data_IF_757269934702
#
_entry.id   IF_757269934702
#
_cell.length_a   1.000
_cell.length_b   1.000
_cell.length_c   1.000
_cell.angle_alpha   90.00
_cell.angle_beta   90.00
_cell.angle_gamma   90.00
#
_symmetry.space_group_name_H-M   'P 1'
#
loop_
_entity.id
_entity.type
_entity.pdbx_description
1 polymer ?
#
# COMPACT_ATOMS: atom_id res chain seq x y z
N UNK A 1 4.32 -2.89 -21.23
CA UNK A 1 4.07 -2.35 -22.41
C UNK A 1 3.35 -1.00 -22.46
N UNK A 2 3.64 -0.40 -22.97
CA UNK A 2 3.43 1.61 -22.52
C UNK A 2 2.47 1.58 -23.48
N UNK A 3 1.29 2.71 -22.81
CA UNK A 3 0.45 2.82 -23.25
C UNK A 3 -0.14 3.49 -24.78
N UNK A 4 1.30 4.51 -24.81
CA UNK A 4 1.21 5.61 -26.00
C UNK A 4 1.64 5.01 -27.25
N UNK A 5 2.10 3.44 -27.47
CA UNK A 5 2.47 2.72 -28.98
C UNK A 5 0.95 2.10 -28.79
N UNK A 6 0.46 1.70 -27.44
CA UNK A 6 -1.55 1.16 -28.26
C UNK A 6 -1.92 1.89 -28.92
N UNK A 7 -2.41 3.02 -28.08
CA UNK A 7 -3.20 4.36 -28.81
C UNK A 7 -3.35 4.89 -29.84
N UNK A 8 -1.70 4.94 -30.21
CA UNK A 8 -1.32 5.29 -31.38
C UNK A 8 -1.75 4.03 -32.20
N UNK A 9 -1.18 2.89 -32.27
CA UNK A 9 -1.34 2.01 -32.86
C UNK A 9 -2.88 1.75 -33.60
N UNK A 10 -3.78 2.10 -32.30
CA UNK A 10 -5.41 2.04 -32.66
C UNK A 10 -5.74 3.02 -33.12
N UNK A 11 -5.51 4.90 -32.79
CA UNK A 11 -6.16 5.45 -34.01
C UNK A 11 -5.49 5.15 -35.37
N UNK A 12 -4.48 4.47 -36.11
CA UNK A 12 -3.88 4.13 -37.17
C UNK A 12 -5.17 3.50 -37.84
N UNK A 13 -4.73 2.10 -36.96
CA UNK A 13 -5.57 0.75 -37.23
C UNK A 13 -6.76 0.75 -37.41
N UNK A 14 -7.54 1.67 -37.01
CA UNK A 14 -8.70 1.71 -37.29
C UNK A 14 -9.54 2.88 -37.33
N UNK A 15 -8.92 4.65 -37.69
CA UNK A 15 -9.14 4.97 -38.53
C UNK A 15 -9.49 5.95 -36.96
N UNK A 16 -9.88 5.87 -35.56
CA UNK A 16 -10.24 6.32 -34.63
C UNK A 16 -10.05 7.66 -34.37
N UNK A 17 -11.01 8.70 -34.73
CA UNK A 17 -11.10 10.14 -34.49
C UNK A 17 -11.70 10.84 -33.62
N UNK A 18 -13.10 10.17 -32.70
CA UNK A 18 -13.30 10.68 -31.72
C UNK A 18 -12.87 10.44 -29.91
N UNK A 19 -13.11 11.46 -29.61
CA UNK A 19 -12.33 11.53 -28.35
C UNK A 19 -13.23 10.68 -27.32
N UNK A 20 -14.37 10.25 -27.36
CA UNK A 20 -15.57 9.52 -26.82
C UNK A 20 -14.51 8.04 -26.78
N UNK A 21 -14.94 7.76 -28.02
CA UNK A 21 -14.22 6.09 -28.34
C UNK A 21 -12.50 6.11 -27.74
N UNK A 22 -11.89 6.90 -27.60
CA UNK A 22 -10.22 7.05 -27.03
C UNK A 22 -10.65 6.82 -25.24
N UNK A 23 -11.61 7.41 -24.94
CA UNK A 23 -11.65 7.61 -23.53
C UNK A 23 -12.66 6.40 -22.80
N UNK A 24 -13.50 5.91 -23.34
CA UNK A 24 -13.99 4.47 -23.38
C UNK A 24 -12.74 3.38 -23.32
N UNK A 25 -11.80 3.79 -24.44
CA UNK A 25 -10.21 2.50 -24.29
C UNK A 25 -10.07 2.45 -22.87
N UNK A 26 -9.46 3.73 -22.48
CA UNK A 26 -8.83 4.31 -21.37
C UNK A 26 -9.51 3.63 -20.19
N UNK A 27 -11.04 3.42 -20.14
CA UNK A 27 -11.57 3.33 -19.10
C UNK A 27 -11.89 1.44 -19.28
N UNK A 28 -11.41 1.28 -20.07
CA UNK A 28 -11.48 -0.74 -20.07
C UNK A 28 -9.88 -0.98 -20.12
N UNK A 29 -9.08 -0.01 -20.27
CA UNK A 29 -6.97 -0.40 -20.09
C UNK A 29 -7.40 -0.30 -18.43
N UNK A 30 -6.09 -1.23 -18.32
CA UNK A 30 -5.77 -1.04 -16.82
C UNK A 30 -4.62 -0.35 -16.72
N UNK A 31 -3.93 0.21 -15.25
CA UNK A 31 -3.26 0.77 -15.61
C UNK A 31 -1.51 0.02 -15.49
N UNK A 32 -1.08 -1.32 -16.04
CA UNK A 32 -0.58 -2.50 -15.81
C UNK A 32 0.73 -1.83 -17.10
N UNK A 33 1.61 -1.87 -16.47
CA UNK A 33 2.68 -0.88 -17.36
C UNK A 33 2.49 0.50 -17.69
N UNK A 34 1.87 1.10 -17.03
CA UNK A 34 2.18 2.40 -17.36
C UNK A 34 3.15 3.19 -16.13
N UNK A 35 2.71 2.51 -15.10
CA UNK A 35 3.61 2.98 -13.65
C UNK A 35 4.94 2.03 -13.90
N UNK A 36 5.97 2.88 -13.47
CA UNK A 36 7.13 1.71 -13.01
C UNK A 36 6.80 0.70 -11.88
N UNK A 37 7.67 -0.42 -12.63
CA UNK A 37 6.97 -1.83 -11.63
C UNK A 37 7.31 -1.65 -9.95
N UNK A 38 6.54 -1.62 -9.24
CA UNK A 38 6.57 -1.43 -7.82
C UNK A 38 7.94 -1.97 -7.26
N UNK A 39 8.16 -1.37 -6.52
CA UNK A 39 9.26 -2.30 -5.44
C UNK A 39 8.63 -3.33 -4.64
N UNK A 40 9.35 -4.45 -4.47
CA UNK A 40 8.84 -5.61 -4.32
C UNK A 40 8.05 -5.22 -2.29
N UNK A 41 6.72 -5.33 -2.00
CA UNK A 41 6.63 -5.10 -0.47
C UNK A 41 6.47 -6.09 0.58
N UNK A 42 7.51 -5.91 1.04
CA UNK A 42 7.90 -6.89 2.48
C UNK A 42 7.16 -6.91 3.42
N UNK A 43 6.66 -7.85 3.52
CA UNK A 43 5.47 -7.94 5.02
C UNK A 43 6.63 -8.55 6.10
N UNK A 44 7.45 -7.69 6.75
CA UNK A 44 7.88 -8.53 8.33
C UNK A 44 7.31 -8.97 9.45
N UNK A 45 6.84 -10.13 9.52
CA UNK A 45 6.38 -10.53 10.75
C UNK A 45 6.73 -10.49 12.15
N UNK A 46 6.30 -9.69 13.05
CA UNK A 46 7.03 -9.39 14.14
C UNK A 46 7.24 -11.15 14.99
N UNK A 47 8.84 -10.94 15.49
CA UNK A 47 9.52 -12.24 16.44
C UNK A 47 9.21 -11.92 17.84
N UNK A 48 8.71 -12.89 18.48
CA UNK A 48 8.61 -12.09 19.71
C UNK A 48 10.33 -12.28 20.63
N UNK A 49 10.65 -11.63 21.65
CA UNK A 49 12.02 -11.16 21.95
C UNK A 49 11.86 -10.89 23.26
N UNK A 50 13.12 -11.04 24.44
CA UNK A 50 13.07 -11.58 25.79
C UNK A 50 12.99 -9.86 26.04
N UNK A 51 13.21 -8.75 25.12
CA UNK A 51 13.39 -7.77 25.53
C UNK A 51 12.16 -6.76 25.73
N UNK A 52 11.19 -6.99 24.07
CA UNK A 52 9.94 -6.53 24.18
C UNK A 52 9.32 -7.58 25.36
N UNK A 53 9.17 -8.69 25.86
CA UNK A 53 8.40 -9.31 26.49
C UNK A 53 8.86 -8.90 28.28
N UNK A 54 9.81 -8.50 28.68
CA UNK A 54 10.09 -7.38 30.11
C UNK A 54 9.53 -6.23 29.88
N UNK A 55 9.96 -5.36 28.91
CA UNK A 55 9.35 -4.34 28.21
C UNK A 55 7.36 -3.94 28.73
N UNK A 56 6.77 -4.93 27.79
CA UNK A 56 5.53 -4.83 28.35
C UNK A 56 4.93 -4.93 29.55
N UNK A 57 5.92 -6.11 30.17
CA UNK A 57 5.49 -7.11 31.34
C UNK A 57 5.40 -5.73 32.74
N UNK A 58 6.92 -4.64 32.78
CA UNK A 58 6.95 -4.32 33.29
C UNK A 58 6.07 -2.94 33.48
N UNK A 59 6.02 -2.40 32.26
CA UNK A 59 4.69 -1.68 31.80
C UNK A 59 3.28 -1.50 32.28
N UNK A 60 2.60 -2.75 32.06
CA UNK A 60 2.01 -3.50 32.59
C UNK A 60 1.59 -3.65 33.87
N UNK A 61 2.53 -4.22 34.60
CA UNK A 61 2.62 -3.97 36.41
C UNK A 61 3.18 -2.89 36.78
N UNK A 62 3.37 -1.53 35.87
CA UNK A 62 3.65 -0.32 36.67
C UNK A 62 2.15 0.29 36.77
N UNK A 63 1.43 0.41 35.26
CA UNK A 63 -0.02 0.67 35.25
C UNK A 63 -0.40 0.43 36.51
N UNK A 64 -0.63 -1.23 36.60
CA UNK A 64 -1.59 -1.74 37.71
C UNK A 64 -1.05 -1.33 39.27
N UNK A 65 0.14 -0.99 39.38
CA UNK A 65 0.67 -0.39 40.68
C UNK A 65 0.00 1.07 41.12
N UNK A 66 0.32 2.13 40.23
CA UNK A 66 0.07 2.79 40.05
C UNK A 66 -1.80 2.81 40.38
N UNK A 67 -2.50 2.28 39.82
CA UNK A 67 -3.97 2.51 40.10
C UNK A 67 -4.14 1.73 41.17
N UNK A 68 -3.55 1.04 41.70
CA UNK A 68 -4.13 0.15 42.82
C UNK A 68 -3.38 0.64 43.90
N UNK A 69 -2.77 1.69 44.22
CA UNK A 69 -1.70 1.75 45.43
C UNK A 69 -2.23 3.55 44.93
N UNK A 70 -2.73 4.16 46.41
CA UNK A 70 -2.53 5.28 46.44
C UNK A 70 -0.98 5.93 46.92
N UNK A 71 -0.37 5.99 46.06
CA UNK A 71 1.29 6.00 46.66
C UNK A 71 1.22 7.64 47.39
N UNK A 72 1.44 7.83 48.53
CA UNK A 72 1.76 9.05 49.30
C UNK A 72 2.68 9.95 48.55
N UNK A 73 2.34 10.72 47.50
CA UNK A 73 3.06 11.81 47.14
C UNK A 73 3.95 12.65 47.86
#
# INVERSE_FOLDING_TARGET
QVLVPQVEKICIDKGLTDESEILRFLQHGTLVGLLPVPHPILIRKYQANAGTAAWFRTYMWGVIYIRNVDPPI
#
